data_IF_314681048900
#
_entry.id   IF_314681048900
#
_cell.length_a   1.000
_cell.length_b   1.000
_cell.length_c   1.000
_cell.angle_alpha   90.00
_cell.angle_beta   90.00
_cell.angle_gamma   90.00
#
_symmetry.space_group_name_H-M   'P 1'
#
loop_
_entity.id
_entity.type
_entity.pdbx_description
1 polymer ?
#
# COMPACT_ATOMS: atom_id res chain seq x y z
N UNK A 1 30.56 24.40 3.22
CA UNK A 1 29.52 24.06 2.50
C UNK A 1 29.04 22.32 2.43
N UNK A 2 28.72 21.96 4.14
CA UNK A 2 28.81 20.60 4.34
C UNK A 2 27.03 19.68 3.89
N UNK A 3 27.35 19.01 3.06
CA UNK A 3 26.72 18.12 2.68
C UNK A 3 26.28 16.86 3.31
N UNK A 4 25.98 16.95 4.44
CA UNK A 4 25.66 15.93 5.45
C UNK A 4 25.78 14.87 4.37
N UNK A 5 26.81 13.63 4.39
CA UNK A 5 26.92 12.33 3.36
C UNK A 5 26.13 11.72 4.54
N UNK A 6 24.72 11.12 3.82
CA UNK A 6 24.24 9.51 4.47
C UNK A 6 25.56 8.67 4.08
N UNK A 7 25.58 7.61 4.96
CA UNK A 7 26.76 6.51 4.71
C UNK A 7 26.36 5.19 4.84
N UNK A 8 26.05 4.63 3.77
CA UNK A 8 25.72 3.25 3.27
C UNK A 8 27.40 2.25 3.72
N UNK A 9 26.73 1.13 3.15
CA UNK A 9 27.43 0.08 3.27
C UNK A 9 28.73 0.19 2.01
N UNK A 10 28.35 0.41 0.55
CA UNK A 10 29.42 1.40 -0.01
C UNK A 10 29.93 2.44 0.47
N UNK A 11 29.53 3.52 0.84
CA UNK A 11 30.44 4.96 1.01
C UNK A 11 31.46 4.30 2.08
N UNK A 12 30.73 3.29 3.30
CA UNK A 12 31.80 3.13 4.29
C UNK A 12 33.24 2.23 3.82
N UNK A 13 33.18 1.41 2.57
CA UNK A 13 34.02 0.70 1.70
C UNK A 13 34.82 1.09 1.08
N UNK A 14 33.79 2.64 0.48
CA UNK A 14 34.88 3.59 -0.49
C UNK A 14 35.84 4.52 0.32
N UNK A 15 35.56 4.79 1.80
CA UNK A 15 36.20 5.66 2.75
C UNK A 15 37.28 4.13 3.05
N UNK A 16 37.32 3.37 3.50
CA UNK A 16 37.71 2.50 3.82
C UNK A 16 39.07 2.07 2.77
N UNK A 17 38.84 2.25 1.39
CA UNK A 17 39.42 2.06 0.35
C UNK A 17 40.20 2.79 0.24
N UNK A 18 40.11 4.23 -0.25
CA UNK A 18 40.55 5.52 0.18
C UNK A 18 41.18 5.91 0.86
N UNK A 19 40.96 5.29 2.56
CA UNK A 19 42.49 4.84 3.53
C UNK A 19 43.41 4.16 3.56
N UNK A 20 43.53 3.36 2.65
CA UNK A 20 44.32 2.41 2.23
C UNK A 20 44.60 0.88 3.37
N UNK A 21 43.19 1.13 3.85
CA UNK A 21 43.04 0.46 5.26
C UNK A 21 42.64 -0.91 4.77
N UNK A 22 42.96 -2.32 5.44
CA UNK A 22 42.62 -3.78 5.82
C UNK A 22 41.09 -4.05 6.30
N UNK A 23 40.26 -4.24 6.13
CA UNK A 23 39.09 -4.31 6.84
C UNK A 23 38.95 -4.38 8.27
N UNK A 24 40.18 -5.40 8.40
CA UNK A 24 40.73 -5.44 9.90
C UNK A 24 41.33 -3.73 10.80
N UNK A 25 42.05 -3.28 9.83
CA UNK A 25 42.47 -1.88 10.06
C UNK A 25 41.38 -1.05 10.28
N UNK A 26 40.35 -1.17 9.85
CA UNK A 26 39.25 -0.05 9.48
C UNK A 26 38.45 -0.59 10.98
N UNK A 27 37.56 -1.51 11.07
CA UNK A 27 37.35 -2.01 12.04
C UNK A 27 37.65 -1.50 13.23
N UNK A 28 39.00 -1.43 13.31
CA UNK A 28 39.58 -1.12 14.55
C UNK A 28 39.45 0.23 14.86
N UNK A 29 39.51 0.71 13.63
CA UNK A 29 39.89 2.18 14.25
C UNK A 29 38.76 3.08 14.05
N UNK A 30 37.46 2.30 14.06
CA UNK A 30 36.25 2.43 13.96
C UNK A 30 35.43 1.96 15.07
N UNK A 31 35.98 1.34 15.93
CA UNK A 31 35.37 0.85 17.06
C UNK A 31 34.77 -0.92 16.89
N UNK A 32 34.84 -1.20 16.10
CA UNK A 32 33.82 -2.32 15.59
C UNK A 32 34.13 -3.14 15.52
N UNK A 33 33.57 -4.44 15.53
CA UNK A 33 33.66 -5.85 15.11
C UNK A 33 33.72 -6.14 13.64
N UNK A 34 35.35 -6.74 13.21
CA UNK A 34 35.15 -7.06 11.72
C UNK A 34 34.15 -7.21 10.94
N UNK A 35 33.33 -8.42 11.54
CA UNK A 35 32.17 -8.99 10.55
C UNK A 35 31.21 -7.79 10.31
N UNK A 36 31.11 -6.45 11.42
CA UNK A 36 29.88 -5.73 10.91
C UNK A 36 30.46 -4.85 9.61
N UNK A 37 32.31 -4.52 9.14
CA UNK A 37 32.60 -3.97 7.94
C UNK A 37 32.25 -5.19 6.89
N UNK A 38 32.61 -6.50 6.94
CA UNK A 38 32.19 -7.46 6.06
C UNK A 38 30.25 -7.36 5.96
N UNK A 39 29.59 -7.21 6.29
CA UNK A 39 28.73 -7.18 6.53
C UNK A 39 28.17 -5.73 5.28
N UNK A 40 28.83 -5.12 6.13
CA UNK A 40 28.77 -3.53 4.96
C UNK A 40 29.14 -3.45 3.78
N UNK A 41 30.38 -4.56 3.46
CA UNK A 41 30.96 -4.46 2.07
C UNK A 41 29.73 -5.51 0.93
N UNK A 42 29.39 -6.55 2.10
CA UNK A 42 28.46 -7.42 1.41
C UNK A 42 26.97 -6.89 1.16
N UNK A 43 26.32 -5.94 1.70
CA UNK A 43 25.29 -5.27 1.48
C UNK A 43 25.44 -3.86 0.69
N UNK A 44 26.71 -3.35 0.55
CA UNK A 44 26.78 -1.96 -0.34
C UNK A 44 25.77 -1.21 0.18
N UNK A 45 25.05 -0.34 -0.76
CA UNK A 45 24.26 0.53 -0.59
C UNK A 45 22.64 0.10 -0.25
N UNK A 46 22.39 -0.71 -0.27
CA UNK A 46 21.28 -2.01 0.75
C UNK A 46 21.50 -1.73 2.24
N UNK A 47 22.75 -1.37 2.92
CA UNK A 47 22.57 -1.11 3.95
C UNK A 47 23.04 0.41 4.46
N UNK A 48 21.94 0.78 5.02
CA UNK A 48 22.26 2.35 5.75
C UNK A 48 22.99 1.59 7.05
N UNK A 49 24.12 2.51 7.50
CA UNK A 49 24.61 2.29 8.38
C UNK A 49 24.04 3.15 10.00
N UNK A 50 23.48 2.55 10.63
CA UNK A 50 23.01 3.18 12.40
C UNK A 50 23.35 4.63 12.14
N UNK A 51 22.52 5.49 13.16
CA UNK A 51 22.83 6.67 13.39
C UNK A 51 24.65 7.13 14.44
N UNK A 52 25.33 6.28 15.44
CA UNK A 52 26.03 6.07 16.05
C UNK A 52 27.43 5.97 14.99
N UNK A 53 26.71 5.25 13.67
CA UNK A 53 28.14 4.90 12.76
C UNK A 53 28.04 6.22 11.49
N UNK A 54 27.09 6.78 11.29
CA UNK A 54 27.02 7.79 10.95
C UNK A 54 28.04 9.00 10.99
N UNK A 55 27.93 9.06 12.61
CA UNK A 55 28.77 10.05 13.04
C UNK A 55 30.29 9.79 13.29
N UNK A 56 30.17 8.52 13.53
CA UNK A 56 31.85 7.83 13.75
C UNK A 56 32.61 8.01 12.03
N UNK A 57 31.75 7.63 10.77
CA UNK A 57 32.24 7.81 9.92
C UNK A 57 32.41 8.80 9.13
N UNK A 58 31.13 10.06 9.46
CA UNK A 58 31.82 11.45 9.05
C UNK A 58 33.06 11.70 9.76
N UNK A 59 32.99 11.79 10.93
CA UNK A 59 34.17 12.29 11.88
C UNK A 59 36.12 11.39 11.22
N UNK A 60 35.60 10.20 10.91
CA UNK A 60 36.70 9.44 10.40
C UNK A 60 37.16 10.26 9.01
N UNK A 61 36.29 10.37 8.30
CA UNK A 61 36.28 11.00 6.71
C UNK A 61 36.82 12.91 7.03
N UNK A 62 36.24 13.92 8.13
CA UNK A 62 37.12 14.65 8.34
C UNK A 62 38.56 14.75 8.90
N UNK A 63 38.46 13.50 9.54
CA UNK A 63 40.28 13.50 10.12
C UNK A 63 41.07 12.39 9.19
N UNK A 64 40.66 12.60 8.19
CA UNK A 64 41.50 12.22 6.77
C UNK A 64 42.34 13.47 6.27
N UNK A 65 43.26 12.74 5.41
CA UNK A 65 44.06 14.16 4.75
C UNK A 65 43.02 14.61 3.41
N UNK A 66 43.69 16.10 3.03
CA UNK A 66 42.88 17.25 2.26
C UNK A 66 43.16 15.85 1.10
N UNK A 67 44.25 15.61 0.74
CA UNK A 67 44.44 14.38 -0.79
C UNK A 67 43.52 13.32 -0.41
N UNK A 68 43.48 12.64 0.60
CA UNK A 68 42.32 11.36 0.84
C UNK A 68 40.99 11.93 0.85
N UNK A 69 40.42 12.70 1.37
CA UNK A 69 39.17 13.72 1.15
C UNK A 69 38.54 13.88 -0.17
N UNK A 70 39.64 14.54 -1.02
CA UNK A 70 39.55 15.02 -2.59
C UNK A 70 39.50 13.39 -3.34
N UNK A 71 40.02 12.09 -2.89
CA UNK A 71 40.43 11.16 -3.66
C UNK A 71 38.80 10.69 -3.23
N UNK A 72 38.53 10.49 -1.90
CA UNK A 72 37.11 10.11 -1.98
C UNK A 72 36.01 10.68 -1.96
N UNK A 73 35.83 11.93 -2.68
CA UNK A 73 34.84 12.79 -3.26
C UNK A 73 34.98 12.61 -4.52
N UNK A 74 36.29 12.53 -5.13
CA UNK A 74 36.45 12.33 -6.55
C UNK A 74 35.53 11.22 -6.87
N UNK A 75 36.35 10.01 -6.13
CA UNK A 75 35.58 8.59 -6.36
C UNK A 75 34.61 8.47 -6.06
N UNK A 76 33.29 9.36 -5.02
CA UNK A 76 32.15 8.86 -4.83
C UNK A 76 31.29 10.08 -6.58
N UNK A 77 32.12 10.86 -6.81
CA UNK A 77 31.87 11.55 -8.26
C UNK A 77 32.03 10.51 -9.34
N UNK A 78 32.88 10.29 -9.06
CA UNK A 78 33.41 8.99 -10.43
C UNK A 78 32.52 7.09 -10.27
N UNK A 79 32.62 7.38 -9.05
CA UNK A 79 31.29 5.95 -8.90
C UNK A 79 30.54 6.38 -10.23
N UNK A 80 30.09 5.09 -11.20
CA UNK A 80 28.73 4.76 -12.00
C UNK A 80 27.75 5.29 -11.09
N UNK A 81 26.98 5.81 -10.82
CA UNK A 81 25.70 5.97 -10.51
C UNK A 81 25.50 4.96 -11.09
N UNK A 82 24.89 3.81 -10.84
CA UNK A 82 25.03 2.13 -11.73
C UNK A 82 24.33 2.04 -12.91
N UNK A 83 24.73 1.78 -13.89
CA UNK A 83 24.90 1.82 -15.49
C UNK A 83 23.23 2.51 -15.28
N UNK A 84 23.67 4.06 -15.75
CA UNK A 84 22.49 5.02 -16.30
C UNK A 84 21.83 3.87 -17.38
N UNK A 85 20.68 3.11 -17.79
CA UNK A 85 19.94 2.90 -19.07
C UNK A 85 20.14 4.45 -19.90
N UNK A 86 20.63 4.28 -20.98
CA UNK A 86 20.46 4.92 -22.17
C UNK A 86 18.99 6.17 -21.62
N UNK A 87 19.36 7.05 -21.95
CA UNK A 87 18.83 8.20 -22.15
C UNK A 87 17.86 8.04 -23.22
N UNK A 88 16.83 6.92 -22.87
CA UNK A 88 16.03 5.96 -23.82
C UNK A 88 15.37 4.92 -23.18
N UNK A 89 15.73 3.97 -22.59
CA UNK A 89 15.07 3.46 -21.89
C UNK A 89 14.21 3.74 -20.83
N UNK A 90 12.95 4.29 -21.05
CA UNK A 90 11.84 5.11 -20.89
C UNK A 90 11.17 3.96 -19.47
N UNK A 91 10.52 4.63 -19.09
CA UNK A 91 9.42 3.71 -18.61
C UNK A 91 8.75 3.16 -19.68
N UNK A 92 8.52 2.38 -20.17
CA UNK A 92 7.22 2.36 -21.71
C UNK A 92 5.97 2.58 -21.10
N UNK A 93 5.27 2.38 -21.67
CA UNK A 93 3.47 2.32 -21.13
C UNK A 93 3.32 1.32 -20.63
N UNK A 94 2.30 0.82 -19.95
CA UNK A 94 2.12 -0.13 -19.30
C UNK A 94 0.34 -0.10 -18.85
N UNK A 95 -0.10 -1.07 -19.01
CA UNK A 95 -1.92 -1.57 -18.75
C UNK A 95 -2.15 -1.95 -16.99
N UNK A 96 -2.86 -1.79 -16.39
CA UNK A 96 -3.26 -1.54 -15.32
C UNK A 96 -5.05 -1.31 -14.95
N UNK A 97 -5.09 -2.29 -14.52
CA UNK A 97 -6.79 -2.73 -13.88
C UNK A 97 -6.69 -2.27 -12.55
N UNK A 98 -7.06 -0.74 -12.08
CA UNK A 98 -7.24 -0.31 -11.20
C UNK A 98 -8.65 -0.67 -10.43
N UNK A 99 -8.62 -1.30 -9.15
CA UNK A 99 -9.74 -1.54 -8.66
C UNK A 99 -9.78 -0.62 -7.03
N UNK A 100 -10.54 0.10 -7.70
CA UNK A 100 -10.41 1.16 -6.13
C UNK A 100 -11.98 0.53 -5.00
N UNK A 101 -11.62 0.61 -3.73
CA UNK A 101 -12.89 0.60 -2.69
C UNK A 101 -12.97 1.87 -2.30
N UNK A 102 -14.57 1.98 -2.11
CA UNK A 102 -15.18 2.75 -1.64
C UNK A 102 -15.89 2.67 -0.35
N UNK A 103 -15.48 2.62 1.15
CA UNK A 103 -16.42 1.97 1.86
C UNK A 103 -17.23 2.72 2.46
N UNK A 104 -18.60 3.18 2.47
CA UNK A 104 -19.08 4.04 3.71
C UNK A 104 -20.30 3.30 4.34
N UNK A 105 -19.91 3.81 5.90
CA UNK A 105 -21.09 3.22 6.66
C UNK A 105 -22.17 4.20 6.73
N UNK A 106 -23.76 3.15 6.82
CA UNK A 106 -24.45 4.03 6.60
C UNK A 106 -25.40 3.50 7.69
N UNK A 107 -25.45 1.65 8.03
CA UNK A 107 -26.03 1.83 9.26
C UNK A 107 -27.39 1.20 8.96
N UNK A 108 -28.54 0.58 10.07
CA UNK A 108 -29.93 0.11 9.36
C UNK A 108 -30.54 1.01 8.48
N UNK A 109 -29.94 1.85 8.20
CA UNK A 109 -30.70 2.66 6.74
C UNK A 109 -30.65 1.66 5.11
N UNK A 110 -29.55 1.04 5.64
CA UNK A 110 -29.32 0.19 4.37
C UNK A 110 -30.21 -0.58 4.58
N UNK A 111 -30.47 -1.10 5.32
CA UNK A 111 -31.77 -1.99 4.93
C UNK A 111 -32.80 -2.80 4.08
N UNK A 112 -33.63 -1.50 3.81
CA UNK A 112 -34.71 -1.60 2.79
C UNK A 112 -33.90 -1.50 0.96
N UNK A 113 -32.70 -1.24 0.48
CA UNK A 113 -31.76 -1.39 -0.03
C UNK A 113 -31.08 -2.78 -0.18
N UNK A 114 -30.73 -3.17 0.89
CA UNK A 114 -30.02 -4.57 0.84
C UNK A 114 -31.00 -5.93 0.46
N UNK A 115 -32.41 -5.47 0.97
CA UNK A 115 -32.98 -6.71 0.81
C UNK A 115 -33.63 -6.56 -0.64
N UNK A 116 -33.24 -5.65 -1.53
CA UNK A 116 -33.66 -5.25 -2.77
C UNK A 116 -32.42 -5.86 -4.07
N UNK A 117 -31.69 -6.00 -3.34
CA UNK A 117 -30.24 -6.40 -4.46
C UNK A 117 -30.08 -7.48 -4.43
N UNK A 118 -29.07 -8.19 -5.24
CA UNK A 118 -28.85 -8.91 -5.70
C UNK A 118 -28.19 -9.57 -5.24
N UNK A 119 -28.47 -11.16 -4.54
CA UNK A 119 -27.60 -12.24 -3.45
C UNK A 119 -26.07 -12.56 -3.97
N UNK A 120 -25.08 -12.43 -3.57
CA UNK A 120 -24.17 -12.26 -3.96
C UNK A 120 -23.46 -13.61 -2.76
N UNK A 121 -22.45 -14.86 -3.29
CA UNK A 121 -21.85 -15.57 -2.09
C UNK A 121 -20.66 -14.67 -0.87
N UNK A 122 -20.52 -15.15 0.04
CA UNK A 122 -19.48 -14.10 0.89
C UNK A 122 -18.18 -13.94 0.74
N UNK A 123 -17.57 -13.22 0.96
CA UNK A 123 -15.99 -13.33 0.81
C UNK A 123 -15.74 -14.07 2.27
N UNK A 124 -14.22 -13.94 2.33
CA UNK A 124 -13.38 -15.14 3.39
C UNK A 124 -13.98 -14.73 4.77
N UNK A 125 -13.87 -13.53 5.29
CA UNK A 125 -14.68 -12.62 6.41
C UNK A 125 -15.84 -13.77 6.65
N UNK A 126 -17.05 -14.10 5.64
CA UNK A 126 -18.46 -14.03 6.04
C UNK A 126 -19.21 -13.67 6.12
N UNK A 127 -18.61 -12.30 5.34
CA UNK A 127 -19.82 -11.39 5.94
C UNK A 127 -21.03 -11.38 4.91
N UNK A 128 -22.47 -11.32 4.92
CA UNK A 128 -23.15 -11.43 4.20
C UNK A 128 -23.39 -10.06 3.37
N UNK A 129 -23.51 -10.77 2.30
CA UNK A 129 -23.58 -9.54 1.01
C UNK A 129 -24.18 -9.74 0.39
N UNK A 130 -24.76 -8.46 -0.38
CA UNK A 130 -25.73 -8.24 -1.43
C UNK A 130 -24.73 -7.66 -2.33
N UNK A 131 -25.43 -6.97 -3.84
CA UNK A 131 -24.57 -6.58 -5.09
C UNK A 131 -25.82 -5.56 -5.80
N UNK A 132 -25.74 -4.43 -5.86
CA UNK A 132 -26.05 -3.57 -7.17
C UNK A 132 -24.92 -3.49 -8.03
N UNK A 133 -25.05 -3.25 -9.64
CA UNK A 133 -24.52 -2.61 -10.07
C UNK A 133 -24.73 -1.36 -10.11
N UNK A 134 -23.59 -0.38 -10.65
CA UNK A 134 -23.50 1.19 -10.42
C UNK A 134 -23.07 1.06 -11.90
N UNK A 135 -24.03 2.39 -12.31
CA UNK A 135 -23.52 3.52 -13.35
C UNK A 135 -21.95 4.29 -13.10
N UNK A 136 -20.97 4.16 -13.55
CA UNK A 136 -19.62 5.41 -13.05
C UNK A 136 -19.85 6.12 -14.35
N UNK A 137 -19.40 7.71 -14.07
CA UNK A 137 -19.43 8.67 -15.43
C UNK A 137 -18.36 8.60 -16.41
N UNK A 138 -17.40 8.03 -15.69
CA UNK A 138 -16.34 8.03 -16.68
C UNK A 138 -15.66 6.76 -17.35
N UNK A 139 -16.60 5.68 -17.05
CA UNK A 139 -17.04 4.55 -17.71
C UNK A 139 -16.27 3.31 -16.97
N UNK A 140 -16.40 2.05 -16.88
CA UNK A 140 -15.85 1.45 -16.44
C UNK A 140 -16.43 -0.06 -15.22
N UNK A 141 -16.25 -0.95 -14.75
CA UNK A 141 -17.63 -1.34 -13.97
C UNK A 141 -17.22 -1.44 -12.44
N UNK A 142 -18.40 -0.90 -12.46
CA UNK A 142 -18.91 -0.20 -10.59
C UNK A 142 -20.08 -1.48 -10.18
N UNK A 143 -19.79 -2.07 -8.69
CA UNK A 143 -20.34 -2.89 -7.90
C UNK A 143 -20.55 -2.25 -6.39
N UNK A 144 -21.71 -1.63 -5.95
CA UNK A 144 -21.82 -1.24 -4.66
C UNK A 144 -22.46 -3.07 -3.75
N UNK A 145 -21.24 -3.22 -3.11
CA UNK A 145 -21.23 -4.45 -1.86
C UNK A 145 -21.97 -3.70 -1.19
N UNK A 146 -23.08 -4.55 -1.05
CA UNK A 146 -24.07 -4.29 0.44
C UNK A 146 -23.89 -5.33 1.59
N UNK A 147 -23.62 -4.89 2.52
CA UNK A 147 -22.71 -5.92 3.63
C UNK A 147 -23.87 -5.56 4.52
N UNK A 148 -24.25 -6.81 5.24
CA UNK A 148 -25.77 -6.83 5.98
C UNK A 148 -25.26 -6.17 7.35
N UNK A 149 -24.35 -5.70 7.80
CA UNK A 149 -23.98 -4.53 8.77
C UNK A 149 -23.90 -3.37 8.62
N UNK A 150 -24.51 -2.76 7.87
CA UNK A 150 -24.91 -1.25 7.34
C UNK A 150 -23.61 -0.46 6.88
N UNK A 151 -22.88 -1.63 6.20
CA UNK A 151 -21.75 -1.15 5.13
C UNK A 151 -21.70 -1.10 3.60
N UNK A 152 -21.87 -0.15 2.75
CA UNK A 152 -21.64 -0.02 1.78
C UNK A 152 -19.92 -0.48 1.13
N UNK A 153 -19.46 -1.29 0.26
CA UNK A 153 -18.23 -1.23 0.08
C UNK A 153 -18.18 -0.72 -1.87
N UNK A 154 -17.97 0.15 -2.52
CA UNK A 154 -18.50 0.52 -3.81
C UNK A 154 -16.93 0.35 -4.49
N UNK A 155 -17.03 -1.17 -5.35
CA UNK A 155 -15.75 -1.63 -5.95
C UNK A 155 -16.34 -0.82 -7.25
N UNK A 156 -14.90 -0.26 -7.69
CA UNK A 156 -14.78 0.50 -9.19
C UNK A 156 -13.76 -0.35 -9.62
N UNK A 157 -13.93 -0.79 -11.10
CA UNK A 157 -12.53 -1.04 -11.85
C UNK A 157 -12.21 -0.71 -13.15
N UNK A 158 -10.98 -0.15 -13.36
CA UNK A 158 -11.11 0.95 -14.42
C UNK A 158 -9.84 0.16 -15.27
N UNK A 159 -9.70 -0.11 -16.60
CA UNK A 159 -8.29 -0.22 -17.12
C UNK A 159 -7.72 1.37 -17.60
N UNK A 160 -6.57 1.05 -17.06
CA UNK A 160 -5.43 2.41 -17.44
C UNK A 160 -4.29 1.63 -18.51
N UNK A 161 -4.15 2.94 -19.57
CA UNK A 161 -3.08 2.60 -20.36
C UNK A 161 -2.19 3.96 -19.78
N UNK A 162 -0.65 3.84 -19.46
CA UNK A 162 -0.62 5.30 -18.89
C UNK A 162 0.99 4.90 -19.21
N UNK A 163 1.65 5.98 -19.52
CA UNK A 163 3.09 6.27 -20.13
C UNK A 163 4.40 6.22 -18.65
N UNK A 164 3.88 6.44 -17.21
CA UNK A 164 4.59 6.52 -16.41
C UNK A 164 3.84 5.79 -14.87
N UNK A 165 4.16 5.12 -13.96
CA UNK A 165 3.56 5.22 -12.48
C UNK A 165 3.67 6.42 -12.08
N UNK A 166 4.04 8.10 -12.27
CA UNK A 166 4.17 9.05 -11.75
C UNK A 166 2.35 9.40 -12.33
N UNK A 167 2.71 8.86 -13.59
CA UNK A 167 0.53 9.66 -14.25
C UNK A 167 0.02 8.89 -13.67
N UNK A 168 -0.09 7.24 -13.27
CA UNK A 168 -0.96 6.60 -12.61
C UNK A 168 -1.13 7.13 -11.28
N UNK A 169 -0.03 7.82 -10.48
CA UNK A 169 -0.51 8.65 -8.99
C UNK A 169 -1.10 9.68 -8.92
N UNK A 170 -0.80 10.62 -9.85
CA UNK A 170 -1.48 11.72 -10.13
C UNK A 170 -3.03 11.31 -10.83
N UNK A 171 -3.04 10.54 -11.48
CA UNK A 171 -4.77 9.90 -11.91
C UNK A 171 -4.95 9.39 -10.77
N UNK A 172 -4.62 9.15 -9.57
CA UNK A 172 -5.38 8.15 -8.19
C UNK A 172 -5.96 9.74 -7.84
N UNK A 173 -4.64 10.19 -7.21
CA UNK A 173 -5.21 11.24 -6.08
C UNK A 173 -6.24 12.57 -6.82
N UNK A 174 -6.22 12.33 -8.05
CA UNK A 174 -6.60 13.28 -9.09
C UNK A 174 -8.47 12.76 -8.83
N UNK A 175 -8.65 11.37 -8.45
CA UNK A 175 -10.05 10.94 -8.95
C UNK A 175 -10.32 10.61 -7.86
N UNK A 176 -9.58 10.39 -6.59
CA UNK A 176 -10.26 10.24 -5.23
C UNK A 176 -11.32 10.91 -4.83
N UNK A 177 -11.15 12.03 -4.70
CA UNK A 177 -12.43 13.06 -4.29
C UNK A 177 -13.80 12.95 -5.17
N UNK A 178 -13.50 13.49 -5.97
CA UNK A 178 -14.47 12.67 -7.15
C UNK A 178 -15.31 11.72 -7.45
N UNK A 179 -14.37 10.30 -6.91
CA UNK A 179 -14.95 8.90 -6.53
C UNK A 179 -16.19 8.85 -5.42
N UNK A 180 -15.32 9.39 -4.23
CA UNK A 180 -15.83 9.47 -3.28
C UNK A 180 -17.48 10.74 -2.80
N UNK A 181 -17.45 11.45 -3.72
CA UNK A 181 -18.35 12.44 -4.05
C UNK A 181 -19.32 11.45 -4.69
N UNK A 182 -19.09 11.16 -6.10
CA UNK A 182 -20.22 9.69 -6.52
C UNK A 182 -20.15 8.64 -5.84
N UNK A 183 -19.88 8.30 -5.01
CA UNK A 183 -20.09 7.09 -4.28
C UNK A 183 -21.12 7.92 -3.24
N UNK A 184 -20.94 8.84 -2.61
CA UNK A 184 -21.70 9.77 -1.70
C UNK A 184 -22.96 9.59 -2.40
N UNK A 185 -23.30 10.61 -3.26
CA UNK A 185 -24.13 11.20 -4.53
C UNK A 185 -25.06 9.79 -4.32
N UNK A 186 -24.71 8.86 -5.29
CA UNK A 186 -25.59 7.34 -5.69
C UNK A 186 -25.95 6.24 -4.61
N UNK A 187 -25.04 6.31 -3.25
CA UNK A 187 -25.96 6.06 -2.56
C UNK A 187 -26.81 6.60 -1.96
N UNK A 188 -26.48 8.26 -1.42
CA UNK A 188 -27.79 8.54 -0.96
C UNK A 188 -28.98 9.14 -2.35
N UNK A 189 -28.77 8.42 -3.30
CA UNK A 189 -29.93 8.59 -4.67
C UNK A 189 -30.71 6.95 -4.20
N UNK A 190 -29.81 5.99 -4.19
CA UNK A 190 -30.73 4.73 -3.63
C UNK A 190 -31.29 4.55 -2.09
N UNK A 191 -31.07 5.34 -1.04
CA UNK A 191 -31.59 5.45 -0.23
C UNK A 191 -32.70 6.40 -0.29
N UNK A 192 -32.69 7.38 -0.66
CA UNK A 192 -33.99 8.13 -1.18
C UNK A 192 -35.17 7.61 -1.74
N UNK A 193 -34.56 6.95 -2.83
CA UNK A 193 -35.44 6.15 -3.91
C UNK A 193 -36.32 4.97 -2.49
N UNK A 194 -35.09 4.15 -1.81
CA UNK A 194 -35.73 3.34 -0.66
C UNK A 194 -36.94 3.70 0.25
N UNK A 195 -36.34 4.79 0.64
CA UNK A 195 -37.31 5.19 1.83
C UNK A 195 -36.96 7.11 1.72
N UNK A 196 -37.98 7.51 1.00
CA UNK A 196 -38.13 8.82 1.11
C UNK A 196 -37.74 10.07 2.31
N UNK A 197 -36.51 11.36 2.08
CA UNK A 197 -36.44 11.81 3.27
C UNK A 197 -35.64 11.73 4.52
N UNK A 198 -34.96 10.67 4.02
CA UNK A 198 -33.82 9.84 5.37
C UNK A 198 -32.90 11.17 5.26
N UNK A 199 -32.07 10.98 6.87
CA UNK A 199 -31.05 12.03 6.55
C UNK A 199 -29.79 11.71 5.32
N UNK A 200 -29.26 12.33 4.90
CA UNK A 200 -28.03 11.68 3.56
C UNK A 200 -26.97 11.47 4.66
N UNK A 201 -26.09 10.10 4.05
CA UNK A 201 -24.83 10.16 4.15
C UNK A 201 -23.63 11.16 3.94
N UNK A 202 -22.77 11.58 4.44
CA UNK A 202 -21.37 11.91 4.26
C UNK A 202 -21.09 11.52 3.04
N UNK A 203 -19.92 12.31 2.22
CA UNK A 203 -18.68 11.41 1.63
C UNK A 203 -17.87 10.21 2.20
N UNK A 204 -17.89 9.31 1.65
CA UNK A 204 -16.58 8.04 2.12
C UNK A 204 -15.72 8.63 2.30
N UNK A 205 -14.82 8.60 3.72
CA UNK A 205 -13.33 9.23 4.21
C UNK A 205 -12.74 9.03 2.96
N UNK A 206 -12.70 7.28 2.43
CA UNK A 206 -11.13 7.21 1.71
C UNK A 206 -11.49 6.56 0.87
N UNK A 207 -10.06 6.06 -0.13
CA UNK A 207 -10.38 5.28 -0.83
C UNK A 207 -8.82 4.32 -1.17
N UNK A 208 -9.23 3.29 -0.80
CA UNK A 208 -7.93 2.03 -0.86
C UNK A 208 -8.13 1.32 -2.79
N UNK A 209 -6.94 1.45 -3.04
CA UNK A 209 -6.42 0.72 -4.81
C UNK A 209 -5.68 -0.62 -4.84
N UNK A 210 -6.47 -1.67 -5.31
CA UNK A 210 -5.58 -2.82 -5.51
C UNK A 210 -5.58 -2.46 -7.05
N UNK A 211 -4.08 -2.44 -7.72
CA UNK A 211 -3.27 -2.85 -9.29
C UNK A 211 -2.88 -3.98 -9.49
N UNK A 212 -3.82 -4.34 -10.49
CA UNK A 212 -3.85 -5.98 -11.38
C UNK A 212 -2.88 -5.10 -12.70
N UNK A 213 -1.47 -5.34 -12.23
CA UNK A 213 -0.52 -5.35 -13.59
C UNK A 213 -0.65 -5.76 -14.51
N UNK A 214 -1.43 -5.78 -16.05
CA UNK A 214 -1.54 -6.45 -17.12
C UNK A 214 -0.52 -7.01 -18.37
N UNK A 215 0.03 -5.35 -18.66
CA UNK A 215 1.03 -5.05 -19.50
C UNK A 215 1.91 -4.53 -19.14
N UNK A 216 3.87 -4.67 -19.44
CA UNK A 216 4.36 -3.70 -19.34
C UNK A 216 5.73 -3.86 -20.40
N UNK A 217 5.94 -2.78 -20.10
CA UNK A 217 7.30 -2.04 -21.42
C UNK A 217 8.75 -2.21 -21.10
N UNK A 218 8.54 -2.49 -19.16
CA UNK A 218 9.83 -2.46 -18.46
C UNK A 218 11.20 -3.37 -18.93
N UNK A 219 12.02 -3.61 -18.59
CA UNK A 219 12.39 -4.99 -18.45
C UNK A 219 12.24 -5.45 -17.33
N UNK A 220 12.26 -6.72 -17.36
CA UNK A 220 11.95 -8.01 -16.23
C UNK A 220 13.18 -7.49 -14.90
N UNK A 221 13.56 -7.01 -14.74
CA UNK A 221 14.66 -6.54 -13.45
C UNK A 221 14.14 -5.41 -12.76
N UNK A 222 13.60 -4.16 -14.02
CA UNK A 222 12.56 -3.16 -13.20
C UNK A 222 11.32 -3.27 -12.40
N UNK A 223 10.80 -4.82 -12.94
CA UNK A 223 9.52 -4.95 -12.22
C UNK A 223 9.40 -5.00 -10.66
N UNK A 224 10.16 -5.61 -9.94
CA UNK A 224 10.19 -5.54 -8.66
C UNK A 224 9.74 -4.17 -7.76
N UNK A 225 10.61 -3.19 -8.86
CA UNK A 225 10.58 -1.56 -8.38
C UNK A 225 9.76 -1.07 -8.81
N UNK A 226 8.99 -1.64 -10.23
CA UNK A 226 7.17 -0.98 -10.66
C UNK A 226 6.25 -1.46 -9.82
N UNK A 227 6.09 -2.70 -9.06
CA UNK A 227 5.82 -3.24 -8.01
C UNK A 227 5.42 -2.06 -6.88
N UNK A 228 6.68 -2.28 -6.26
CA UNK A 228 6.64 -1.22 -5.33
C UNK A 228 5.86 0.07 -5.53
N UNK A 229 6.36 0.65 -6.47
CA UNK A 229 5.58 1.78 -6.85
C UNK A 229 4.21 2.24 -6.91
N UNK A 230 3.73 1.09 -7.82
CA UNK A 230 2.29 0.99 -8.21
C UNK A 230 1.67 0.47 -6.59
N UNK A 231 2.40 -0.15 -5.17
CA UNK A 231 1.58 -0.72 -4.01
C UNK A 231 1.54 0.85 -3.39
N UNK A 232 2.80 1.48 -3.64
CA UNK A 232 3.32 2.99 -3.09
C UNK A 232 2.83 4.54 -3.61
N UNK A 233 1.76 4.80 -4.36
CA UNK A 233 2.19 5.34 -5.65
C UNK A 233 2.52 7.23 -4.88
N UNK A 234 2.20 6.93 -3.72
CA UNK A 234 2.54 8.46 -2.63
C UNK A 234 3.92 8.86 -2.93
N UNK A 235 4.98 8.09 -3.19
CA UNK A 235 6.34 8.32 -2.80
C UNK A 235 6.81 9.41 -4.50
N UNK A 236 6.34 9.38 -5.25
CA UNK A 236 6.14 10.01 -6.19
C UNK A 236 5.16 11.13 -6.92
N UNK A 237 4.41 11.30 -5.52
CA UNK A 237 3.52 12.98 -5.83
C UNK A 237 3.77 13.46 -4.41
N UNK A 238 3.53 15.01 -4.90
CA UNK A 238 3.06 15.98 -3.59
C UNK A 238 1.57 15.63 -3.42
N UNK A 239 1.16 15.65 -2.45
CA UNK A 239 -0.53 15.19 -2.18
C UNK A 239 -0.83 16.17 -0.88
N UNK A 240 0.04 17.00 -0.17
CA UNK A 240 -0.80 17.95 0.92
C UNK A 240 -1.53 19.32 0.33
N UNK A 241 -1.84 19.33 -1.02
CA UNK A 241 -2.81 19.49 -1.44
C UNK A 241 -3.80 18.69 -2.53
N UNK A 242 -4.89 18.05 -1.61
CA UNK A 242 -5.76 17.20 -2.45
C UNK A 242 -6.59 17.42 -3.97
N UNK A 243 -6.19 19.36 -3.91
CA UNK A 243 -6.91 19.89 -5.52
C UNK A 243 -5.83 20.22 -6.26
N UNK A 244 -4.37 20.45 -5.95
CA UNK A 244 -3.00 20.47 -6.58
C UNK A 244 -2.25 19.04 -6.51
N UNK A 245 -2.69 17.91 -6.83
CA UNK A 245 -1.83 16.79 -6.74
C UNK A 245 -0.82 17.34 -7.73
N UNK A 246 0.81 17.20 -7.71
CA UNK A 246 1.94 17.56 -8.47
C UNK A 246 3.08 16.68 -8.44
N UNK A 247 3.89 16.15 -9.07
CA UNK A 247 5.23 15.17 -8.73
C UNK A 247 6.01 15.86 -8.31
N UNK A 248 6.92 15.19 -7.23
CA UNK A 248 7.33 15.66 -6.51
C UNK A 248 9.00 16.10 -6.88
N UNK A 249 8.93 15.41 -8.44
CA UNK A 249 9.83 16.07 -9.31
C UNK A 249 10.10 15.17 -10.53
N UNK A 250 10.78 15.81 -11.52
CA UNK A 250 10.45 15.19 -13.10
C UNK A 250 11.24 13.69 -13.17
N UNK A 251 12.47 13.92 -12.30
CA UNK A 251 13.33 12.40 -12.51
C UNK A 251 13.11 11.52 -11.60
N UNK A 252 12.17 11.30 -10.46
CA UNK A 252 11.99 10.58 -9.12
C UNK A 252 11.89 9.58 -9.92
N UNK A 253 10.95 8.85 -10.01
CA UNK A 253 10.79 7.61 -10.96
C UNK A 253 11.72 7.05 -11.53
N UNK A 254 12.76 7.78 -12.14
CA UNK A 254 13.82 7.18 -12.81
C UNK A 254 14.62 6.72 -12.01
N UNK A 255 14.79 7.54 -11.14
CA UNK A 255 16.12 7.56 -9.84
C UNK A 255 15.17 6.64 -8.77
N UNK A 256 14.09 5.95 -9.16
CA UNK A 256 13.53 4.96 -8.28
C UNK A 256 14.02 3.44 -8.86
N UNK A 257 13.77 3.32 -10.33
CA UNK A 257 14.09 2.58 -10.94
C UNK A 257 15.54 2.59 -11.00
N UNK A 258 16.29 3.28 -11.22
CA UNK A 258 17.53 3.38 -11.50
C UNK A 258 18.30 2.45 -10.13
N UNK A 259 17.84 2.98 -8.83
CA UNK A 259 18.45 2.86 -7.59
C UNK A 259 17.75 1.48 -7.02
N UNK A 260 16.96 0.50 -7.79
CA UNK A 260 16.16 -0.58 -7.91
C UNK A 260 15.63 -0.31 -6.47
N UNK A 261 14.76 0.98 -5.91
CA UNK A 261 14.21 0.99 -5.38
C UNK A 261 13.39 0.41 -4.26
N UNK A 262 13.04 0.07 -3.27
CA UNK A 262 12.40 -0.66 -2.71
C UNK A 262 11.34 0.03 -1.27
N UNK A 263 9.70 -0.47 -1.19
CA UNK A 263 9.54 0.39 0.02
C UNK A 263 9.25 -0.85 1.55
N UNK A 264 9.97 -0.19 2.27
CA UNK A 264 10.20 -0.82 3.53
C UNK A 264 9.00 -1.46 4.36
N UNK A 265 8.06 -0.83 4.35
CA UNK A 265 6.34 -1.00 4.84
C UNK A 265 5.71 -1.80 3.82
N UNK A 266 6.32 -2.26 2.46
CA UNK A 266 5.48 -3.27 1.79
C UNK A 266 5.78 -4.81 1.56
N UNK A 267 4.67 -5.49 2.41
CA UNK A 267 4.66 -7.11 2.24
C UNK A 267 4.78 -7.69 1.12
N UNK A 268 5.37 -8.25 0.63
CA UNK A 268 5.33 -9.12 -0.71
C UNK A 268 4.52 -10.70 -0.43
N UNK A 269 3.70 -10.72 -1.03
CA UNK A 269 3.22 -12.51 -1.31
C UNK A 269 3.19 -13.09 -2.34
N UNK A 270 4.18 -13.77 -2.67
CA UNK A 270 4.39 -14.41 -3.64
C UNK A 270 3.77 -16.24 -3.37
N UNK A 271 3.09 -16.99 -4.20
CA UNK A 271 3.16 -18.37 -4.73
C UNK A 271 3.14 -18.57 -5.84
N UNK A 272 4.55 -18.83 -6.19
CA UNK A 272 4.72 -19.08 -7.88
C UNK A 272 5.48 -17.90 -9.08
N UNK A 273 4.94 -18.04 -9.96
CA UNK A 273 5.31 -16.45 -11.07
C UNK A 273 4.79 -15.24 -10.68
N UNK A 274 3.66 -15.84 -10.12
CA UNK A 274 2.84 -14.34 -10.25
C UNK A 274 3.32 -13.34 -9.01
N UNK A 275 4.43 -12.33 -8.69
CA UNK A 275 4.17 -11.74 -8.04
C UNK A 275 3.30 -10.13 -7.33
N UNK A 276 2.61 -10.37 -6.03
CA UNK A 276 1.90 -9.56 -5.08
C UNK A 276 2.76 -9.00 -3.90
N UNK A 277 2.41 -7.65 -3.84
CA UNK A 277 2.82 -6.69 -2.81
C UNK A 277 1.55 -6.18 -2.55
N UNK A 278 1.27 -6.07 -0.91
CA UNK A 278 0.20 -5.42 0.28
C UNK A 278 1.41 -4.30 0.51
N UNK A 279 0.52 -3.08 1.23
CA UNK A 279 1.01 -2.16 1.75
C UNK A 279 -0.19 -1.21 2.09
N UNK A 280 0.05 -0.50 3.74
CA UNK A 280 -0.56 0.83 3.84
C UNK A 280 -1.36 1.77 2.34
N UNK A 281 -1.08 1.62 1.69
CA UNK A 281 -1.63 2.81 0.11
C UNK A 281 -2.42 1.78 -1.04
N UNK A 282 -2.26 0.57 -0.45
CA UNK A 282 -3.06 -0.30 -1.68
C UNK A 282 -2.09 -1.76 -2.07
N UNK A 283 -2.42 -2.69 -2.81
CA UNK A 283 -1.92 -3.94 -3.20
C UNK A 283 -1.73 -3.72 -4.40
N UNK A 284 -0.96 -4.62 -5.06
CA UNK A 284 -0.55 -4.75 -6.41
C UNK A 284 -0.23 -6.04 -6.21
N UNK A 285 -0.73 -6.47 -7.79
CA UNK A 285 -0.50 -7.93 -7.89
C UNK A 285 -0.81 -8.08 -9.96
N UNK A 286 0.84 -8.87 -10.30
CA UNK A 286 0.79 -9.33 -11.39
C UNK A 286 0.29 -10.82 -11.57
N UNK A 287 -0.62 -11.15 -12.05
CA UNK A 287 -0.90 -12.63 -12.76
C UNK A 287 0.26 -13.21 -14.07
N UNK A 288 0.43 -14.12 -13.55
CA UNK A 288 1.24 -14.89 -14.74
C UNK A 288 0.06 -15.97 -15.74
N UNK A 289 0.53 -16.22 -16.93
CA UNK A 289 -0.62 -16.76 -17.42
C UNK A 289 -0.63 -18.40 -17.06
N UNK A 290 0.16 -18.92 -16.88
CA UNK A 290 0.69 -20.63 -16.62
C UNK A 290 0.29 -21.27 -15.35
N UNK A 291 -0.05 -20.72 -14.57
CA UNK A 291 0.12 -21.05 -13.15
C UNK A 291 -1.66 -21.14 -12.43
N UNK A 292 -1.58 -22.02 -11.36
CA UNK A 292 -2.82 -21.72 -10.59
C UNK A 292 -2.54 -20.64 -9.54
N UNK A 293 -2.36 -19.98 -10.55
CA UNK A 293 -1.92 -18.52 -9.81
C UNK A 293 -3.68 -17.69 -8.90
N UNK A 294 -3.74 -17.17 -7.96
CA UNK A 294 -4.47 -16.18 -7.28
C UNK A 294 -5.02 -15.66 -8.87
N UNK A 295 -6.00 -15.31 -8.51
CA UNK A 295 -7.28 -14.76 -9.02
C UNK A 295 -7.44 -13.48 -8.49
N UNK A 296 -7.26 -12.23 -9.59
CA UNK A 296 -7.62 -11.11 -8.77
C UNK A 296 -9.15 -10.60 -8.25
N UNK A 297 -10.18 -11.59 -8.28
CA UNK A 297 -11.55 -11.75 -7.63
C UNK A 297 -11.40 -12.34 -6.69
N UNK A 298 -10.21 -13.21 -5.94
CA UNK A 298 -10.38 -13.76 -4.61
C UNK A 298 -9.45 -12.22 -4.02
N UNK A 299 -8.60 -11.71 -4.53
CA UNK A 299 -8.08 -10.44 -3.85
C UNK A 299 -9.55 -9.80 -3.68
N UNK A 300 -9.93 -9.12 -4.53
CA UNK A 300 -11.39 -8.28 -4.68
C UNK A 300 -12.04 -8.65 -3.32
N UNK A 301 -12.41 -10.16 -3.78
CA UNK A 301 -13.67 -10.77 -2.23
C UNK A 301 -12.82 -10.14 -1.37
N UNK A 302 -11.32 -10.73 -0.93
CA UNK A 302 -10.71 -10.24 0.74
C UNK A 302 -10.84 -9.17 0.84
N UNK A 303 -10.64 -8.30 0.06
CA UNK A 303 -10.50 -6.28 0.17
C UNK A 303 -11.65 -6.06 0.59
N UNK A 304 -12.84 -6.52 -0.24
CA UNK A 304 -14.51 -6.10 0.02
C UNK A 304 -14.58 -6.13 2.02
N UNK A 305 -14.36 -7.15 2.16
CA UNK A 305 -14.70 -8.34 3.68
C UNK A 305 -13.42 -7.32 4.61
N UNK A 306 -12.33 -6.50 3.99
CA UNK A 306 -11.40 -5.76 5.13
C UNK A 306 -11.47 -4.56 4.56
N UNK A 307 -12.10 -3.84 3.59
CA UNK A 307 -12.03 -2.37 4.28
C UNK A 307 -14.31 -2.09 4.37
N UNK A 308 -14.51 -3.01 4.16
CA UNK A 308 -16.03 -3.67 5.13
C UNK A 308 -15.93 -3.38 6.64
N UNK A 309 -14.95 -4.10 7.08
CA UNK A 309 -14.90 -4.25 8.26
C UNK A 309 -13.88 -2.94 9.23
N UNK A 310 -13.22 -2.20 8.29
CA UNK A 310 -12.40 -1.02 8.90
C UNK A 310 -13.37 0.09 8.39
N UNK A 311 -14.38 0.05 7.90
CA UNK A 311 -15.30 1.20 7.98
C UNK A 311 -16.13 0.87 9.45
N UNK A 312 -16.58 0.02 9.10
CA UNK A 312 -17.26 -0.80 10.59
C UNK A 312 -16.75 -0.14 11.80
N UNK A 313 -15.87 -0.88 11.51
CA UNK A 313 -14.46 -0.54 12.78
C UNK A 313 -14.27 0.83 12.84
N UNK A 314 -14.26 1.77 12.01
CA UNK A 314 -14.03 3.33 12.27
C UNK A 314 -15.22 3.93 12.59
N UNK A 315 -16.42 3.51 12.20
CA UNK A 315 -17.76 4.04 12.71
C UNK A 315 -17.68 3.83 14.18
N UNK A 316 -17.53 2.84 15.24
CA UNK A 316 -17.37 2.89 16.27
C UNK A 316 -16.52 3.33 16.80
N UNK A 317 -15.14 3.20 16.42
CA UNK A 317 -14.29 4.20 17.30
C UNK A 317 -14.40 5.92 17.14
N UNK A 318 -15.09 6.26 16.22
CA UNK A 318 -15.28 7.68 15.62
C UNK A 318 -16.55 8.33 17.09
N UNK A 319 -17.17 7.22 17.14
CA UNK A 319 -18.41 7.31 17.68
C UNK A 319 -17.53 7.92 19.19
N UNK A 320 -16.92 6.78 19.78
CA UNK A 320 -16.15 7.26 21.27
C UNK A 320 -14.89 9.08 20.52
N UNK A 321 -14.53 8.46 19.97
CA UNK A 321 -13.59 10.12 19.80
C UNK A 321 -14.51 11.13 19.97
N UNK A 322 -16.27 11.21 19.32
CA UNK A 322 -17.25 12.27 19.86
C UNK A 322 -18.09 11.83 21.07
N UNK A 323 -17.19 11.24 21.68
CA UNK A 323 -17.84 11.44 23.71
C UNK A 323 -19.34 10.61 23.14
N UNK A 324 -19.38 9.70 22.45
CA UNK A 324 -20.79 9.14 22.21
C UNK A 324 -20.41 7.26 22.72
N UNK A 325 -21.52 6.73 23.61
CA UNK A 325 -21.41 5.18 23.34
C UNK A 325 -21.67 4.66 21.67
N UNK A 326 -21.14 3.77 21.66
CA UNK A 326 -20.69 3.23 19.98
C UNK A 326 -22.44 1.83 20.27
N UNK A 327 -23.59 2.40 19.32
CA UNK A 327 -24.96 2.08 19.30
C UNK A 327 -24.51 0.94 18.30
N UNK A 328 -24.81 -0.17 18.42
CA UNK A 328 -24.26 -1.63 17.24
C UNK A 328 -26.12 -2.70 17.00
N UNK A 329 -26.60 -2.70 16.14
CA UNK A 329 -27.36 -3.76 16.43
C UNK A 329 -26.94 -5.12 17.27
N UNK A 330 -27.52 -5.94 17.81
CA UNK A 330 -27.06 -7.09 18.76
C UNK A 330 -26.43 -7.89 18.01
N UNK A 331 -27.07 -8.47 16.61
CA UNK A 331 -26.34 -9.51 15.47
C UNK A 331 -25.40 -9.01 14.99
N UNK A 332 -24.41 -7.36 15.10
CA UNK A 332 -23.72 -7.04 14.18
C UNK A 332 -22.55 -6.38 15.80
N UNK A 333 -22.96 -6.84 16.86
CA UNK A 333 -21.42 -6.34 17.92
C UNK A 333 -20.46 -6.85 18.17
N UNK A 334 -19.69 -6.75 19.11
CA UNK A 334 -18.35 -7.08 19.04
C UNK A 334 -17.84 -8.73 18.91
N UNK A 335 -19.35 -9.59 19.32
CA UNK A 335 -18.80 -11.20 18.53
C UNK A 335 -18.68 -11.32 17.05
N UNK A 336 -19.64 -10.66 16.71
CA UNK A 336 -19.49 -10.62 15.14
C UNK A 336 -18.20 -10.17 14.69
N UNK A 337 -17.55 -9.25 15.22
CA UNK A 337 -16.29 -8.45 14.53
C UNK A 337 -15.10 -9.81 14.54
N UNK A 338 -15.40 -10.40 16.56
CA UNK A 338 -14.17 -11.25 16.35
C UNK A 338 -14.48 -12.24 15.42
N UNK A 339 -16.17 -12.87 15.56
CA UNK A 339 -16.35 -13.93 14.62
C UNK A 339 -15.63 -14.01 13.15
N UNK A 340 -15.87 -12.52 12.26
CA UNK A 340 -15.66 -11.90 10.83
C UNK A 340 -13.85 -12.10 10.80
N UNK A 341 -12.99 -11.34 11.95
CA UNK A 341 -12.10 -11.52 12.38
C UNK A 341 -10.99 -13.07 12.39
N UNK A 342 -11.80 -13.52 12.39
CA UNK A 342 -11.69 -15.05 13.18
C UNK A 342 -11.74 -16.05 11.77
N UNK A 343 -12.54 -16.06 10.94
CA UNK A 343 -12.63 -16.27 9.37
C UNK A 343 -12.00 -15.91 8.54
N UNK A 344 -11.54 -14.34 8.74
CA UNK A 344 -10.26 -13.69 7.46
C UNK A 344 -9.04 -14.42 8.47
N UNK A 345 -8.70 -14.84 9.42
CA UNK A 345 -7.48 -15.30 9.90
C UNK A 345 -7.65 -17.07 9.56
N UNK A 346 -8.76 -17.69 9.53
CA UNK A 346 -8.63 -18.99 9.51
C UNK A 346 -7.82 -19.59 8.26
N UNK A 347 -6.74 -20.27 8.61
CA UNK A 347 -6.34 -21.09 6.97
C UNK A 347 -7.34 -22.16 7.02
N UNK A 348 -7.28 -22.11 5.21
CA UNK A 348 -8.45 -23.26 4.75
C UNK A 348 -8.11 -24.20 3.96
N UNK A 349 -8.35 -25.76 4.61
CA UNK A 349 -7.97 -26.95 3.72
C UNK A 349 -7.35 -27.11 2.44
N UNK A 350 -8.27 -26.40 1.74
CA UNK A 350 -8.02 -26.40 0.13
C UNK A 350 -7.71 -24.99 -0.42
N UNK A 351 -6.73 -23.90 0.53
CA UNK A 351 -6.18 -22.46 0.68
C UNK A 351 -4.42 -22.83 -0.10
N UNK A 352 -4.68 -22.18 -1.11
CA UNK A 352 -3.16 -22.26 -1.81
C UNK A 352 -2.16 -21.96 -0.62
N UNK A 353 -1.24 -22.16 -1.06
CA UNK A 353 0.01 -20.68 0.05
C UNK A 353 0.41 -19.64 -0.55
N UNK A 354 -0.47 -19.17 -1.89
CA UNK A 354 -0.44 -18.12 -2.43
C UNK A 354 -1.59 -17.27 -1.77
N UNK A 355 -2.65 -17.74 -1.63
CA UNK A 355 -3.90 -17.09 -1.16
C UNK A 355 -3.66 -16.77 0.38
N UNK A 356 -3.01 -17.88 1.40
CA UNK A 356 -2.10 -17.51 2.61
C UNK A 356 -1.55 -16.79 3.15
N UNK A 357 -0.55 -16.24 1.91
CA UNK A 357 0.32 -15.34 1.91
C UNK A 357 0.07 -14.22 1.58
N UNK A 358 -0.94 -13.67 0.99
CA UNK A 358 -1.90 -12.40 0.08
C UNK A 358 -2.56 -12.21 1.40
N UNK A 359 -3.18 -12.74 2.04
CA UNK A 359 -4.45 -12.69 3.01
C UNK A 359 -3.77 -12.58 3.97
N UNK A 360 -2.39 -13.12 4.12
CA UNK A 360 -1.20 -12.54 5.34
C UNK A 360 -0.55 -10.98 5.47
N UNK A 361 -0.38 -10.83 4.06
CA UNK A 361 0.10 -9.66 3.90
C UNK A 361 -0.70 -8.38 3.68
N UNK A 362 -2.51 -8.46 3.22
CA UNK A 362 -3.23 -7.52 3.41
C UNK A 362 -3.13 -7.10 4.75
N UNK A 363 -4.01 -8.30 5.55
CA UNK A 363 -3.91 -8.12 7.06
C UNK A 363 -2.62 -7.01 7.38
N UNK A 364 -1.45 -7.69 7.51
CA UNK A 364 -0.36 -7.09 7.94
C UNK A 364 -0.34 -5.53 7.73
N UNK A 365 -0.49 -5.43 6.90
CA UNK A 365 -0.25 -3.96 6.36
C UNK A 365 -1.48 -3.11 5.80
N UNK A 366 -2.70 -3.29 6.87
CA UNK A 366 -4.03 -2.84 6.76
C UNK A 366 -4.65 -2.24 7.94
N UNK A 367 -3.64 -2.35 9.00
CA UNK A 367 -3.87 -1.57 10.05
C UNK A 367 -5.49 -2.19 10.70
N UNK A 368 -5.93 -3.17 10.17
CA UNK A 368 -7.41 -4.03 10.54
C UNK A 368 -7.42 -4.74 11.90
N UNK A 369 -6.18 -5.21 11.81
CA UNK A 369 -5.80 -5.99 13.58
C UNK A 369 -6.45 -5.78 14.35
N UNK A 370 -5.58 -4.39 14.88
CA UNK A 370 -5.71 -3.66 15.95
C UNK A 370 -6.68 -2.75 15.81
N UNK A 371 -7.33 -2.39 14.76
CA UNK A 371 -8.53 -1.64 14.65
C UNK A 371 -9.96 -2.78 15.28
N UNK A 372 -9.53 -3.87 14.72
CA UNK A 372 -11.03 -4.77 15.17
C UNK A 372 -11.07 -4.90 16.64
N UNK A 373 -9.83 -4.86 17.21
CA UNK A 373 -9.68 -5.02 18.63
C UNK A 373 -10.07 -4.12 19.06
N UNK A 374 -9.82 -3.35 18.69
CA UNK A 374 -9.85 -1.57 19.50
C UNK A 374 -11.98 -1.97 19.72
N UNK A 375 -12.43 -1.74 18.49
CA UNK A 375 -13.89 -1.69 18.27
C UNK A 375 -14.33 -2.86 18.87
N UNK A 376 -14.07 -4.18 19.31
CA UNK A 376 -14.41 -5.15 20.11
C UNK A 376 -14.95 -4.66 21.55
N UNK A 377 -13.59 -4.00 21.91
CA UNK A 377 -13.61 -3.69 23.44
C UNK A 377 -14.41 -2.68 23.69
N UNK A 378 -14.02 -1.47 22.74
CA UNK A 378 -15.49 -0.33 23.05
C UNK A 378 -17.32 -0.97 22.82
N UNK A 379 -17.57 -1.56 21.98
CA UNK A 379 -18.87 -2.28 21.88
C UNK A 379 -18.66 -3.78 22.88
N UNK A 380 -17.39 -4.09 23.80
CA UNK A 380 -17.92 -5.23 24.83
C UNK A 380 -18.73 -4.45 26.16
N UNK A 381 -17.82 -2.64 25.99
CA UNK A 381 -17.90 -2.59 27.10
C UNK A 381 -19.31 -0.91 27.26
N UNK A 382 -19.55 -0.76 25.89
CA UNK A 382 -20.78 0.09 25.81
C UNK A 382 -21.70 -0.84 26.04
N UNK A 383 -21.83 -2.22 26.29
CA UNK A 383 -23.31 -3.23 26.94
C UNK A 383 -23.56 -2.56 28.25
N UNK A 384 -23.41 -1.46 29.12
CA UNK A 384 -24.22 -1.23 30.30
C UNK A 384 -25.41 -1.36 30.66
#
# INVERSE_FOLDING_TARGET
MDTAIRWTGQKARLLQETLGLSIREFARKLGVDPRTVTKWRKHGESLTCNDEMQEVLSRTLDLASDEQRETFYSQLARQPAGTAPEPGQQAGPFVVVSHKFIPAYVGSRLRPVFEKALPHPEGPGGLEQRVLPLEHPAGGSATAHLLACGVAVVHLAEELTLESITELALWRYRTYPTDRAWVGAGLNALLEAAVPGQPKIEDPQYVLSVYELREQSWPSSALPTALHLLTTPSVLVNRQNPEAVEPIGPHVETEKFTTAWTHPDVVAFHGGSSPGLAGWSGVTYHPQPDERALTVREIVALEVDVQGLWALSSQVLDSIEDGEDPVMPEEYGWRYLRGAYSRLRASRPAETAQHRAMREAVLSTSDLPDRLRDAQEALRDSRV
#
